data_IF_090098674194
#
_entry.id   IF_090098674194
#
_cell.length_a   1.000
_cell.length_b   1.000
_cell.length_c   1.000
_cell.angle_alpha   90.00
_cell.angle_beta   90.00
_cell.angle_gamma   90.00
#
_symmetry.space_group_name_H-M   'P 1'
#
loop_
_entity.id
_entity.type
_entity.pdbx_description
1 polymer ?
#
# COMPACT_ATOMS: atom_id res chain seq x y z
N UNK A 1 -8.08 -0.10 42.45
CA UNK A 1 -7.01 -0.63 40.89
C UNK A 1 -7.54 -1.41 39.28
N UNK A 2 -8.04 -2.18 39.65
CA UNK A 2 -8.63 -2.70 38.40
C UNK A 2 -9.03 -2.44 37.12
N UNK A 3 -9.85 -0.83 37.40
CA UNK A 3 -10.70 -0.22 36.58
C UNK A 3 -9.31 0.90 35.62
N UNK A 4 -8.72 1.32 36.44
CA UNK A 4 -7.33 1.66 35.44
C UNK A 4 -6.39 0.47 35.07
N UNK A 5 -5.83 -0.08 35.37
CA UNK A 5 -5.60 -1.18 34.95
C UNK A 5 -6.22 -1.62 33.22
N UNK A 6 -7.61 -1.95 33.27
CA UNK A 6 -8.55 -2.15 32.04
C UNK A 6 -8.69 -0.63 31.36
N UNK A 7 -8.66 0.54 31.61
CA UNK A 7 -8.28 1.32 31.33
C UNK A 7 -6.96 1.69 30.50
N UNK A 8 -6.21 1.33 30.81
CA UNK A 8 -4.77 1.24 30.38
C UNK A 8 -4.44 0.58 29.60
N UNK A 9 -4.67 -0.69 29.45
CA UNK A 9 -4.44 -1.84 28.39
C UNK A 9 -5.74 -1.55 27.17
N UNK A 10 -6.50 -0.78 27.58
CA UNK A 10 -7.80 -0.48 26.69
C UNK A 10 -7.04 0.39 25.42
N UNK A 11 -6.34 1.75 26.26
CA UNK A 11 -5.39 2.45 25.20
C UNK A 11 -4.54 1.72 24.94
N UNK A 12 -3.58 0.87 25.14
CA UNK A 12 -2.84 0.69 24.07
C UNK A 12 -3.45 -0.05 22.97
N UNK A 13 -4.49 -1.02 22.96
CA UNK A 13 -4.67 -1.58 22.22
C UNK A 13 -4.91 -0.73 20.79
N UNK A 14 -5.78 0.81 21.51
CA UNK A 14 -6.05 1.53 20.50
C UNK A 14 -4.73 2.34 19.72
N UNK A 15 -3.99 2.47 20.73
CA UNK A 15 -2.77 2.89 20.19
C UNK A 15 -1.93 1.86 19.00
N UNK A 16 -1.64 0.88 19.55
CA UNK A 16 -1.52 -0.16 18.39
C UNK A 16 -2.07 -0.23 17.05
N UNK A 17 -3.75 -0.23 17.65
CA UNK A 17 -4.50 -0.04 15.97
C UNK A 17 -4.30 1.36 15.28
N UNK A 18 -3.97 2.59 15.99
CA UNK A 18 -3.25 3.62 15.20
C UNK A 18 -2.53 3.05 14.47
N UNK A 19 -1.10 2.79 15.04
CA UNK A 19 -0.04 2.79 14.53
C UNK A 19 -0.06 1.45 13.25
N UNK A 20 -0.98 0.82 13.60
CA UNK A 20 -0.94 -0.17 12.18
C UNK A 20 -2.01 0.67 11.29
N UNK A 21 -2.96 1.02 11.39
CA UNK A 21 -3.06 1.92 10.37
C UNK A 21 -2.05 3.03 9.45
N UNK A 22 -1.20 3.74 10.46
CA UNK A 22 -0.58 5.19 9.88
C UNK A 22 0.89 4.12 9.16
N UNK A 23 1.22 2.83 9.73
CA UNK A 23 2.51 2.62 9.00
C UNK A 23 2.79 2.53 7.97
N UNK A 24 1.86 1.84 7.16
CA UNK A 24 1.67 1.91 5.26
C UNK A 24 1.97 3.35 4.66
N UNK A 25 0.96 4.16 5.09
CA UNK A 25 0.91 5.64 4.88
C UNK A 25 2.20 6.69 5.13
N UNK A 26 2.71 6.34 6.00
CA UNK A 26 3.71 7.28 6.98
C UNK A 26 5.21 6.44 6.04
N UNK A 27 5.05 4.71 6.02
CA UNK A 27 6.54 4.53 4.87
C UNK A 27 6.05 5.05 3.72
N UNK A 28 4.87 4.67 3.09
CA UNK A 28 5.07 5.36 1.75
C UNK A 28 5.67 7.37 1.47
N UNK A 29 5.13 7.96 2.44
CA UNK A 29 5.46 9.08 2.51
C UNK A 29 7.06 9.33 2.74
N UNK A 30 7.40 8.28 3.81
CA UNK A 30 9.09 8.47 4.07
C UNK A 30 9.85 7.94 2.94
N UNK A 31 8.99 7.01 2.10
CA UNK A 31 10.14 6.31 0.66
C UNK A 31 9.76 7.58 -0.55
N UNK A 32 8.91 8.49 -0.75
CA UNK A 32 8.82 9.30 -1.78
C UNK A 32 9.90 10.88 -0.91
N UNK A 33 10.10 11.13 0.46
CA UNK A 33 11.51 11.74 1.10
C UNK A 33 12.86 11.36 0.84
N UNK A 34 12.76 9.75 0.71
CA UNK A 34 14.22 9.28 0.70
C UNK A 34 14.49 8.96 -0.57
N UNK A 35 13.42 9.31 -1.36
CA UNK A 35 13.70 8.45 -2.99
C UNK A 35 13.90 7.08 -2.93
N UNK A 36 13.03 6.54 -2.13
CA UNK A 36 12.54 4.93 -2.27
C UNK A 36 11.59 4.65 -2.54
N UNK A 37 11.56 3.51 -3.12
CA UNK A 37 9.96 3.26 -3.54
C UNK A 37 9.86 1.70 -2.70
N UNK A 38 8.67 2.30 -2.01
CA UNK A 38 8.30 1.03 -1.04
C UNK A 38 6.98 0.22 -1.91
N UNK A 39 7.49 -1.06 -1.78
CA UNK A 39 6.83 -1.95 -2.52
C UNK A 39 6.18 -3.31 -1.50
N UNK A 40 4.98 -3.70 -1.64
CA UNK A 40 4.43 -4.88 -0.81
C UNK A 40 4.98 -6.17 -1.18
N UNK A 41 5.23 -6.80 -0.89
CA UNK A 41 5.82 -8.20 -1.27
C UNK A 41 5.03 -9.36 -1.62
N UNK A 42 3.92 -9.41 -1.09
CA UNK A 42 2.60 -10.21 -1.18
C UNK A 42 1.46 -9.15 -0.33
N UNK A 43 0.73 -8.26 -1.58
CA UNK A 43 -0.86 -7.52 -1.09
C UNK A 43 -1.57 -8.50 -0.36
N UNK A 44 -1.83 -9.66 -0.99
CA UNK A 44 -2.86 -10.89 0.25
C UNK A 44 -3.17 -11.07 1.18
N UNK A 45 -1.36 -11.64 1.55
CA UNK A 45 -0.76 -11.66 2.43
C UNK A 45 -0.85 -10.80 3.71
N UNK A 46 -0.01 -9.69 3.04
CA UNK A 46 -0.96 -8.30 4.08
C UNK A 46 -1.89 -8.17 4.07
N UNK A 47 -2.81 -8.18 3.36
CA UNK A 47 -4.01 -7.94 3.85
C UNK A 47 -5.08 -8.29 4.98
N UNK A 48 -4.60 -10.24 4.28
CA UNK A 48 -5.16 -11.22 5.21
C UNK A 48 -4.91 -10.99 6.69
N UNK A 49 -3.44 -11.03 6.71
CA UNK A 49 -2.77 -10.90 7.93
C UNK A 49 -3.05 -9.70 8.96
N UNK A 50 -3.08 -8.43 7.94
CA UNK A 50 -3.55 -7.19 8.86
C UNK A 50 -4.45 -7.62 9.19
N UNK A 51 -5.74 -7.62 8.77
CA UNK A 51 -7.40 -8.07 8.90
C UNK A 51 -7.14 -8.81 10.10
N UNK A 52 -6.80 -10.29 10.14
CA UNK A 52 -6.87 -10.83 11.44
C UNK A 52 -6.35 -10.12 12.34
N UNK A 53 -5.11 -9.59 12.65
CA UNK A 53 -4.51 -8.67 13.62
C UNK A 53 -5.59 -7.85 14.26
N UNK A 54 -6.41 -6.96 13.07
CA UNK A 54 -6.97 -5.95 13.36
C UNK A 54 -7.83 -5.91 13.93
N UNK A 55 -8.74 -7.15 13.71
CA UNK A 55 -9.75 -7.77 14.03
C UNK A 55 -9.57 -8.22 15.45
N UNK A 56 -9.01 -9.16 15.60
CA UNK A 56 -8.58 -9.59 16.78
C UNK A 56 -8.55 -8.65 17.72
N UNK A 57 -7.55 -7.42 17.34
CA UNK A 57 -7.38 -6.50 18.47
C UNK A 57 -8.74 -5.36 18.50
N UNK A 58 -9.31 -5.29 17.83
CA UNK A 58 -10.83 -4.37 17.53
C UNK A 58 -11.80 -5.18 18.20
N UNK A 59 -11.79 -6.57 18.33
CA UNK A 59 -12.64 -7.18 19.12
C UNK A 59 -12.38 -7.25 20.89
N UNK A 60 -11.09 -6.95 21.19
CA UNK A 60 -10.64 -7.00 22.82
C UNK A 60 -11.00 -5.79 22.78
N UNK A 61 -10.66 -3.82 22.37
CA UNK A 61 -11.16 -3.15 22.88
C UNK A 61 -12.87 -2.85 22.84
N UNK A 62 -13.83 -3.80 21.73
CA UNK A 62 -14.50 -3.77 21.86
C UNK A 62 -15.70 -4.24 23.12
N UNK A 63 -14.83 -5.68 23.64
CA UNK A 63 -14.92 -6.00 24.98
C UNK A 63 -15.20 -5.22 26.06
N UNK A 64 -13.67 -4.37 25.75
CA UNK A 64 -13.94 -3.63 27.27
C UNK A 64 -15.05 -2.47 27.58
N UNK A 65 -15.94 -2.52 28.58
CA UNK A 65 -16.59 -1.61 28.53
C UNK A 65 -15.57 0.13 29.23
N UNK A 66 -14.51 0.12 29.54
CA UNK A 66 -13.61 1.25 30.55
C UNK A 66 -14.14 2.50 28.99
N UNK A 67 -14.55 3.21 29.64
CA UNK A 67 -14.62 5.14 29.33
C UNK A 67 -13.79 5.82 29.46
N UNK A 68 -12.55 6.12 28.46
CA UNK A 68 -11.62 7.57 29.08
C UNK A 68 -11.77 8.70 28.19
N UNK A 69 -11.00 9.53 28.43
CA UNK A 69 -10.97 11.01 27.58
C UNK A 69 -9.75 10.45 26.82
N UNK A 70 -8.47 9.97 27.12
CA UNK A 70 -7.68 9.56 26.17
C UNK A 70 -8.10 8.86 25.24
N UNK A 71 -8.92 7.41 25.90
CA UNK A 71 -9.66 6.13 24.20
C UNK A 71 -10.97 6.82 23.74
N UNK A 72 -11.16 7.91 23.97
CA UNK A 72 -12.33 8.62 22.78
C UNK A 72 -11.25 9.55 22.25
N UNK A 73 -10.06 9.90 22.79
CA UNK A 73 -9.37 11.01 21.76
C UNK A 73 -8.82 9.81 20.31
N UNK A 74 -8.38 9.06 20.68
CA UNK A 74 -7.72 8.00 20.25
C UNK A 74 -8.89 7.30 19.22
N UNK A 75 -9.41 7.08 19.41
CA UNK A 75 -11.14 6.61 19.25
C UNK A 75 -11.51 7.53 17.99
N UNK A 76 -11.41 9.01 18.08
CA UNK A 76 -11.63 9.50 16.80
C UNK A 76 -10.70 9.60 15.66
N UNK A 77 -8.63 9.29 16.30
CA UNK A 77 -7.59 9.43 15.56
C UNK A 77 -7.62 8.30 14.99
N UNK A 78 -8.59 7.10 15.33
CA UNK A 78 -7.87 5.69 14.62
C UNK A 78 -9.55 5.49 13.70
N UNK A 79 -10.27 5.90 13.18
CA UNK A 79 -11.51 6.07 12.13
C UNK A 79 -10.83 6.62 10.90
N UNK A 80 -10.52 8.35 11.09
CA UNK A 80 -10.00 8.85 9.91
C UNK A 80 -8.45 7.92 9.66
N UNK A 81 -7.61 7.36 10.18
CA UNK A 81 -6.64 6.91 10.33
C UNK A 81 -6.65 5.42 9.61
N UNK A 82 -7.88 4.40 9.83
CA UNK A 82 -8.49 3.27 8.93
C UNK A 82 -8.57 3.59 7.83
N UNK A 83 -9.44 5.16 7.39
CA UNK A 83 -10.23 5.71 5.81
C UNK A 83 -8.98 5.67 5.16
N UNK A 84 -7.67 6.88 5.62
CA UNK A 84 -6.56 6.96 5.17
C UNK A 84 -5.79 5.62 4.56
N UNK A 85 -5.80 4.80 5.12
CA UNK A 85 -4.53 3.45 5.25
C UNK A 85 -5.78 2.80 4.05
N UNK A 86 -6.45 2.81 4.08
CA UNK A 86 -7.85 1.89 3.49
C UNK A 86 -7.73 2.61 1.59
N UNK A 87 -7.62 4.19 1.88
CA UNK A 87 -7.74 4.55 0.52
C UNK A 87 -6.20 4.54 -0.43
N UNK A 88 -5.18 4.86 0.57
CA UNK A 88 -4.13 4.72 0.50
C UNK A 88 -3.43 2.88 -0.44
N UNK A 89 -4.14 2.03 0.26
CA UNK A 89 -4.52 0.52 0.29
C UNK A 89 -4.72 0.16 -1.08
N UNK A 90 -6.46 0.52 -1.34
CA UNK A 90 -6.97 -0.06 -2.28
C UNK A 90 -6.37 1.28 -3.99
N UNK A 91 -5.89 2.48 -3.70
CA UNK A 91 -5.25 2.80 -4.47
C UNK A 91 -4.17 1.98 -5.33
N UNK A 92 -3.42 1.94 -4.38
CA UNK A 92 -1.73 1.06 -4.98
C UNK A 92 -2.06 -0.41 -5.22
N UNK A 93 -3.45 -0.95 -5.33
CA UNK A 93 -3.69 -2.40 -5.30
C UNK A 93 -5.37 -2.37 -6.00
N UNK A 94 -5.46 -1.17 -6.63
CA UNK A 94 -6.97 -1.69 -7.10
C UNK A 94 -7.07 -2.55 -8.70
N UNK A 95 -6.13 -3.18 -8.64
CA UNK A 95 -6.62 -4.16 -9.58
C UNK A 95 -7.28 -5.50 -8.61
N UNK A 96 -6.95 -5.54 -7.50
CA UNK A 96 -7.69 -6.60 -6.64
C UNK A 96 -8.41 -6.29 -5.54
N UNK A 97 -9.85 -6.41 -6.44
CA UNK A 97 -11.42 -6.71 -5.47
C UNK A 97 -11.03 -6.80 -3.88
N UNK A 98 -10.42 -7.79 -3.65
CA UNK A 98 -10.26 -8.56 -2.20
C UNK A 98 -9.29 -7.26 -1.43
N UNK A 99 -8.58 -6.67 -1.65
CA UNK A 99 -7.66 -5.78 -1.12
C UNK A 99 -8.56 -4.58 -0.81
N UNK A 100 -10.03 -3.92 -1.58
CA UNK A 100 -10.70 -3.30 -1.19
C UNK A 100 -11.64 -3.81 -0.13
N UNK A 101 -12.49 -4.80 -0.47
CA UNK A 101 -12.64 -5.41 0.54
C UNK A 101 -12.73 -5.87 2.05
N UNK A 102 -11.49 -6.73 2.13
CA UNK A 102 -10.76 -6.47 3.48
C UNK A 102 -10.20 -4.90 3.90
N UNK A 103 -10.00 -4.01 3.45
CA UNK A 103 -9.95 -2.99 3.82
C UNK A 103 -11.74 -1.98 4.66
N UNK A 104 -12.26 -2.60 3.73
CA UNK A 104 -13.74 -2.03 4.65
C UNK A 104 -14.38 -2.45 5.87
N UNK A 105 -13.10 -3.75 6.04
CA UNK A 105 -13.43 -4.60 7.64
C UNK A 105 -12.71 -3.81 8.61
N UNK A 106 -11.56 -2.86 8.35
CA UNK A 106 -10.94 -1.93 9.28
C UNK A 106 -11.43 -0.76 9.08
N UNK A 107 -12.28 -0.52 8.27
CA UNK A 107 -13.14 1.21 8.27
C UNK A 107 -14.32 0.74 8.99
N UNK A 108 -14.77 0.26 9.00
CA UNK A 108 -16.42 -0.95 9.93
C UNK A 108 -15.83 -0.77 11.39
N UNK A 109 -14.94 -1.95 11.25
CA UNK A 109 -14.32 -1.93 13.03
C UNK A 109 -13.94 -0.77 14.05
N UNK A 110 -13.54 0.45 12.85
CA UNK A 110 -13.06 1.56 13.92
C UNK A 110 -14.00 2.61 14.10
N UNK A 111 -14.98 2.43 13.19
CA UNK A 111 -16.56 3.16 13.23
C UNK A 111 -17.50 2.66 14.07
N UNK A 112 -17.18 1.14 14.68
CA UNK A 112 -17.87 0.37 15.58
C UNK A 112 -16.73 0.94 17.16
N UNK A 113 -15.92 1.12 16.91
CA UNK A 113 -14.86 1.30 18.03
C UNK A 113 -15.43 3.04 18.47
N UNK A 114 -15.22 3.83 17.67
CA UNK A 114 -15.51 5.22 17.92
C UNK A 114 -17.30 5.89 17.92
N UNK A 115 -17.75 4.83 17.81
CA UNK A 115 -19.26 5.01 17.89
C UNK A 115 -19.46 4.47 19.50
N UNK A 116 -18.76 3.73 20.33
CA UNK A 116 -18.95 2.69 21.01
C UNK A 116 -18.22 4.01 22.70
N UNK A 117 -16.79 4.31 21.61
CA UNK A 117 -15.89 5.19 22.90
C UNK A 117 -16.48 6.95 22.60
N UNK A 118 -16.70 6.94 22.14
CA UNK A 118 -17.25 8.82 21.82
C UNK A 118 -18.42 8.93 22.17
N UNK A 119 -19.04 9.56 23.31
CA UNK A 119 -20.20 10.30 23.59
C UNK A 119 -20.44 11.76 22.92
N UNK A 120 -19.94 12.32 22.64
CA UNK A 120 -20.31 13.66 21.89
C UNK A 120 -20.87 13.16 20.81
N UNK A 121 -21.74 13.56 20.16
CA UNK A 121 -22.94 13.68 18.55
C UNK A 121 -21.87 14.78 17.74
N UNK A 122 -21.46 15.72 18.03
CA UNK A 122 -20.90 17.08 17.46
C UNK A 122 -19.34 16.30 16.94
N UNK A 123 -18.75 15.63 18.03
CA UNK A 123 -17.60 15.12 17.57
C UNK A 123 -17.54 13.79 16.97
N UNK A 124 -18.82 13.05 16.74
CA UNK A 124 -19.31 12.41 15.77
C UNK A 124 -19.10 12.38 14.83
N UNK A 125 -19.88 13.40 14.14
CA UNK A 125 -20.52 14.46 12.83
C UNK A 125 -19.00 14.81 12.25
N UNK A 126 -18.26 15.20 13.09
CA UNK A 126 -16.99 16.12 12.67
C UNK A 126 -16.02 15.36 12.38
N UNK A 127 -15.98 14.20 12.89
CA UNK A 127 -14.87 12.77 12.08
C UNK A 127 -15.67 11.79 11.09
N UNK A 128 -16.97 11.69 11.21
CA UNK A 128 -17.64 11.02 10.31
C UNK A 128 -17.49 11.58 8.75
N UNK A 129 -18.10 12.80 9.14
CA UNK A 129 -18.77 13.60 7.60
C UNK A 129 -17.34 13.66 6.71
N UNK A 130 -15.92 13.95 7.22
CA UNK A 130 -15.54 14.24 6.48
C UNK A 130 -14.57 13.05 5.74
N UNK A 131 -14.54 12.10 6.73
CA UNK A 131 -14.08 10.40 6.37
C UNK A 131 -14.80 10.34 5.04
N UNK A 132 -16.34 10.05 5.35
CA UNK A 132 -16.80 9.35 4.56
C UNK A 132 -16.83 10.46 2.87
N UNK A 133 -16.85 11.54 3.40
CA UNK A 133 -16.87 12.25 1.60
C UNK A 133 -15.32 11.66 1.03
N UNK A 134 -14.43 11.55 1.44
CA UNK A 134 -13.37 10.98 1.49
C UNK A 134 -13.22 9.71 0.75
N UNK A 135 -13.93 8.71 1.64
CA UNK A 135 -14.13 7.44 0.71
C UNK A 135 -14.98 7.04 0.24
N UNK A 136 -16.31 7.48 0.03
CA UNK A 136 -17.42 7.39 -1.02
C UNK A 136 -16.61 7.87 -2.50
N UNK A 137 -16.66 8.73 -2.79
CA UNK A 137 -15.76 9.05 -4.07
C UNK A 137 -14.24 8.38 -4.37
N UNK A 138 -13.70 7.98 -3.80
CA UNK A 138 -12.48 6.99 -3.87
C UNK A 138 -13.22 5.20 -3.86
N UNK A 139 -13.72 4.92 -3.22
CA UNK A 139 -14.42 3.66 -3.83
C UNK A 139 -15.28 3.73 -4.68
N UNK A 140 -16.06 4.67 -5.48
CA UNK A 140 -17.24 4.53 -6.61
C UNK A 140 -15.92 4.63 -7.98
N UNK A 141 -14.45 5.49 -6.96
CA UNK A 141 -13.60 5.76 -8.55
C UNK A 141 -12.55 4.06 -8.30
N UNK A 142 -12.53 3.94 -7.86
CA UNK A 142 -12.52 2.42 -7.74
C UNK A 142 -12.81 1.14 -8.32
N UNK A 143 -14.24 1.53 -8.36
CA UNK A 143 -15.20 0.57 -9.56
C UNK A 143 -15.18 0.99 -10.81
N UNK A 144 -14.58 2.06 -11.27
CA UNK A 144 -14.87 2.63 -12.73
C UNK A 144 -13.08 2.25 -12.67
N UNK A 145 -12.24 2.08 -11.93
CA UNK A 145 -10.33 2.37 -12.46
C UNK A 145 -9.99 1.05 -13.21
N UNK A 146 -10.52 0.14 -12.76
CA UNK A 146 -10.27 -1.42 -13.50
C UNK A 146 -10.61 -1.43 -14.81
N UNK A 147 -12.10 -0.29 -15.52
CA UNK A 147 -12.24 -0.54 -16.52
C UNK A 147 -11.19 0.46 -17.46
N UNK A 148 -11.12 1.83 -16.74
CA UNK A 148 -10.20 2.64 -17.01
C UNK A 148 -9.18 2.95 -17.37
N UNK A 149 -8.14 2.32 -16.29
CA UNK A 149 -6.81 2.18 -16.10
C UNK A 149 -6.23 0.83 -16.49
N UNK A 150 -4.90 1.11 -17.30
CA UNK A 150 -4.14 0.49 -17.79
C UNK A 150 -3.35 -0.80 -16.68
N UNK A 151 -2.66 -1.51 -16.88
CA UNK A 151 -1.91 -1.92 -16.04
C UNK A 151 -0.48 -2.23 -16.15
N UNK A 152 0.53 -1.90 -15.41
CA UNK A 152 1.97 -2.70 -15.54
C UNK A 152 2.13 -3.90 -15.25
N UNK A 153 2.93 -4.59 -15.90
CA UNK A 153 3.24 -6.21 -15.72
C UNK A 153 4.73 -6.43 -16.58
N UNK A 154 5.45 -6.78 -15.25
CA UNK A 154 7.16 -7.51 -15.81
C UNK A 154 6.35 -8.38 -16.72
N UNK A 155 6.95 -8.92 -18.04
CA UNK A 155 6.84 -9.68 -18.55
C UNK A 155 8.08 -10.56 -18.75
N UNK A 156 9.15 -10.27 -18.72
CA UNK A 156 10.45 -10.94 -18.38
C UNK A 156 11.69 -9.97 -17.61
N UNK A 157 11.85 -11.15 -16.81
CA UNK A 157 13.29 -10.78 -16.03
C UNK A 157 14.27 -11.08 -16.29
N UNK A 158 15.55 -10.57 -16.15
CA UNK A 158 16.93 -10.92 -16.35
C UNK A 158 18.17 -10.43 -14.94
N UNK A 159 18.61 -10.61 -14.64
CA UNK A 159 19.35 -10.19 -13.59
C UNK A 159 21.18 -10.33 -14.11
N UNK A 160 21.67 -9.53 -13.72
CA UNK A 160 23.25 -9.12 -13.98
C UNK A 160 24.20 -10.51 -13.81
N UNK A 161 25.43 -10.26 -14.63
CA UNK A 161 26.31 -11.96 -14.03
C UNK A 161 26.52 -11.60 -12.41
N UNK A 162 27.14 -10.54 -11.79
CA UNK A 162 27.14 -10.29 -10.56
C UNK A 162 26.17 -10.14 -9.56
N UNK A 163 24.38 -10.34 -10.30
CA UNK A 163 23.63 -10.07 -9.52
C UNK A 163 23.41 -8.66 -8.86
N UNK A 164 24.31 -7.43 -9.79
CA UNK A 164 24.05 -6.59 -8.50
C UNK A 164 22.74 -5.48 -9.50
N UNK A 165 22.32 -5.76 -10.43
CA UNK A 165 21.26 -5.49 -11.49
C UNK A 165 20.60 -6.18 -12.01
N UNK A 166 19.02 -6.11 -11.79
CA UNK A 166 17.93 -6.56 -12.34
C UNK A 166 17.26 -5.82 -13.71
N UNK A 167 17.17 -6.82 -14.59
CA UNK A 167 16.42 -6.12 -15.92
C UNK A 167 14.97 -5.91 -16.39
N UNK A 168 13.89 -5.48 -16.49
CA UNK A 168 12.27 -5.94 -15.95
C UNK A 168 12.10 -5.71 -17.68
N UNK A 169 11.56 -6.56 -18.82
CA UNK A 169 10.37 -6.06 -19.98
C UNK A 169 9.17 -5.55 -18.95
N UNK A 170 8.68 -4.43 -19.00
CA UNK A 170 7.33 -4.17 -18.66
C UNK A 170 5.79 -3.96 -19.92
N UNK A 171 5.44 -4.46 -19.63
CA UNK A 171 4.46 -4.52 -20.88
C UNK A 171 3.18 -3.33 -20.31
N UNK A 172 3.39 -1.95 -20.10
CA UNK A 172 2.50 -1.06 -20.08
C UNK A 172 1.04 -0.65 -20.94
N UNK A 173 -0.18 -1.05 -19.69
CA UNK A 173 -1.25 -1.19 -20.85
C UNK A 173 -2.33 -0.07 -20.28
N UNK A 174 -1.97 1.39 -20.97
CA UNK A 174 -3.11 1.88 -20.74
C UNK A 174 -4.27 1.97 -20.68
N UNK A 175 -5.10 1.06 -21.07
CA UNK A 175 -6.06 0.81 -21.68
C UNK A 175 -6.79 1.49 -22.85
N UNK A 176 -7.82 2.41 -22.85
CA UNK A 176 -8.48 3.40 -24.10
C UNK A 176 -7.35 4.00 -24.65
N UNK A 177 -6.11 4.53 -23.95
CA UNK A 177 -5.20 5.01 -24.58
C UNK A 177 -3.96 4.62 -24.97
N UNK A 178 -4.38 3.01 -24.89
CA UNK A 178 -2.73 2.70 -25.70
C UNK A 178 -1.91 1.91 -24.87
N UNK A 179 -1.09 1.85 -24.89
CA UNK A 179 0.48 1.19 -24.05
C UNK A 179 1.58 1.56 -24.59
N UNK A 180 2.54 1.13 -23.67
CA UNK A 180 4.04 1.19 -24.07
C UNK A 180 5.14 0.09 -23.71
N UNK A 181 5.56 -0.48 -24.20
CA UNK A 181 6.71 -1.56 -24.05
C UNK A 181 8.10 -0.69 -22.83
N UNK A 182 8.69 -0.88 -21.97
CA UNK A 182 9.30 0.01 -20.84
C UNK A 182 10.27 -1.54 -20.92
N UNK A 183 11.83 -0.93 -20.41
CA UNK A 183 12.62 -1.59 -20.09
C UNK A 183 12.82 -0.85 -18.95
N UNK A 184 12.90 -1.46 -17.56
CA UNK A 184 13.68 -1.01 -16.52
C UNK A 184 14.64 -1.77 -15.54
N UNK A 185 15.80 -1.29 -15.15
CA UNK A 185 16.59 -1.34 -14.06
C UNK A 185 16.96 -1.18 -12.76
N UNK A 186 16.72 -2.21 -12.25
CA UNK A 186 17.22 -1.93 -10.91
C UNK A 186 18.50 -2.25 -10.45
N UNK A 187 18.98 -1.63 -9.44
CA UNK A 187 20.44 -1.54 -8.72
C UNK A 187 19.63 -2.20 -7.24
N UNK A 188 19.93 -3.91 -7.37
CA UNK A 188 19.60 -4.41 -6.28
C UNK A 188 20.41 -4.75 -4.39
N UNK A 189 21.80 -3.64 -4.61
CA UNK A 189 22.53 -2.79 -3.85
C UNK A 189 21.83 -2.41 -2.79
N UNK A 190 21.32 -1.06 -3.59
CA UNK A 190 20.39 -0.07 -2.59
C UNK A 190 18.77 -0.75 -2.55
N UNK A 191 18.38 -2.20 -2.58
CA UNK A 191 17.45 -3.24 -1.65
C UNK A 191 17.35 -3.32 -0.47
N UNK A 192 16.45 -2.76 0.27
CA UNK A 192 16.54 -3.70 1.59
C UNK A 192 15.14 -4.24 1.31
N UNK A 193 15.65 -5.82 1.83
CA UNK A 193 14.42 -6.91 1.44
C UNK A 193 13.87 -6.69 3.28
N UNK A 194 12.73 -6.22 3.68
CA UNK A 194 12.01 -6.74 5.02
C UNK A 194 11.05 -8.15 4.68
N UNK A 195 10.64 -8.47 5.12
CA UNK A 195 9.17 -9.38 6.02
C UNK A 195 8.14 -9.32 4.89
N UNK A 196 7.66 -8.07 5.41
CA UNK A 196 6.34 -7.61 4.48
C UNK A 196 6.58 -6.55 3.06
N UNK A 197 7.69 -5.40 3.52
CA UNK A 197 7.92 -4.68 2.56
C UNK A 197 9.46 -4.28 1.94
N UNK A 198 9.46 -4.18 0.67
CA UNK A 198 10.22 -4.37 0.03
C UNK A 198 10.83 -2.42 -0.37
N UNK A 199 11.72 -1.91 0.04
CA UNK A 199 12.65 -0.71 -0.45
C UNK A 199 13.36 -0.86 -1.36
N UNK A 200 13.30 -0.64 -2.19
CA UNK A 200 14.18 -0.53 -3.51
C UNK A 200 14.19 1.38 -4.04
N UNK A 201 15.42 1.85 -4.62
CA UNK A 201 15.61 3.00 -5.18
C UNK A 201 14.77 2.87 -6.36
N UNK A 202 13.81 4.09 -7.14
CA UNK A 202 13.43 4.06 -8.31
C UNK A 202 14.32 3.40 -9.18
N UNK A 203 13.88 2.43 -10.19
CA UNK A 203 14.47 1.87 -11.60
C UNK A 203 15.14 3.09 -12.36
N UNK A 204 15.89 3.17 -12.95
CA UNK A 204 16.46 3.31 -14.45
C UNK A 204 15.53 3.11 -15.69
N UNK A 205 14.49 3.61 -16.63
CA UNK A 205 14.45 3.49 -17.19
C UNK A 205 15.21 3.54 -18.67
N UNK A 206 15.77 2.44 -18.89
CA UNK A 206 16.77 2.64 -20.15
C UNK A 206 16.22 2.56 -21.42
N UNK A 207 14.99 2.10 -22.01
CA UNK A 207 14.28 1.93 -23.28
C UNK A 207 12.80 2.35 -23.19
N UNK A 208 12.06 2.89 -23.72
CA UNK A 208 10.65 3.27 -24.04
C UNK A 208 10.62 3.31 -25.42
N UNK A 209 9.18 2.19 -25.89
CA UNK A 209 8.80 2.21 -27.12
C UNK A 209 7.59 1.31 -27.13
N UNK A 210 7.03 1.31 -28.04
CA UNK A 210 5.89 1.40 -28.57
C UNK A 210 5.18 -0.52 -28.16
N UNK A 211 3.64 -0.22 -27.93
CA UNK A 211 2.93 -1.23 -27.33
C UNK A 211 2.96 -2.69 -27.86
N UNK A 212 3.54 -3.52 -27.10
CA UNK A 212 3.73 -4.98 -27.82
C UNK A 212 5.11 -5.19 -28.33
N UNK A 213 5.92 -4.06 -28.43
CA UNK A 213 7.51 -4.76 -28.59
C UNK A 213 8.01 -5.74 -28.08
N UNK A 214 7.37 -5.82 -26.59
CA UNK A 214 7.86 -7.32 -25.46
C UNK A 214 7.83 -8.23 -26.07
N UNK A 215 6.89 -8.68 -27.09
CA UNK A 215 6.62 -9.89 -27.33
C UNK A 215 8.07 -10.64 -27.95
N UNK A 216 8.29 -9.46 -28.18
CA UNK A 216 9.86 -10.12 -29.84
C UNK A 216 11.03 -9.38 -29.23
N UNK A 217 11.18 -8.76 -27.92
CA UNK A 217 12.70 -8.12 -27.36
C UNK A 217 13.04 -9.12 -26.36
N UNK A 218 14.21 -8.90 -26.70
CA UNK A 218 15.86 -9.06 -26.80
C UNK A 218 16.24 -8.73 -25.44
N UNK A 219 16.82 -9.35 -24.23
CA UNK A 219 17.38 -8.67 -23.31
C UNK A 219 18.30 -9.91 -22.71
N UNK A 220 20.34 -9.66 -22.99
CA UNK A 220 21.09 -9.82 -22.63
C UNK A 220 22.14 -9.17 -21.56
N UNK A 221 22.49 -9.87 -20.73
CA UNK A 221 23.75 -8.87 -20.16
C UNK A 221 25.17 -8.74 -21.15
N UNK A 222 25.62 -7.81 -21.82
CA UNK A 222 27.07 -8.16 -21.94
C UNK A 222 27.57 -8.33 -21.09
N UNK A 223 27.95 -7.09 -19.95
CA UNK A 223 28.47 -7.16 -18.79
C UNK A 223 27.89 -6.60 -17.41
N UNK A 224 28.26 -6.64 -16.43
CA UNK A 224 27.84 -6.29 -15.09
C UNK A 224 26.94 -4.27 -15.54
N UNK A 225 27.49 -3.89 -16.50
CA UNK A 225 27.07 -2.30 -16.71
C UNK A 225 26.49 -1.85 -18.20
N UNK A 226 26.13 -3.16 -18.83
CA UNK A 226 26.11 -3.22 -19.91
C UNK A 226 24.64 -4.08 -20.34
N UNK A 227 23.70 -3.41 -20.72
CA UNK A 227 22.81 -4.02 -20.92
C UNK A 227 22.35 -4.48 -22.34
N UNK A 228 22.19 -5.32 -23.43
CA UNK A 228 21.74 -5.31 -24.60
C UNK A 228 20.55 -5.68 -24.43
N UNK A 229 20.16 -4.18 -25.29
CA UNK A 229 18.14 -4.53 -25.58
C UNK A 229 18.08 -4.66 -27.63
N UNK A 230 17.93 -5.85 -27.61
CA UNK A 230 17.66 -6.52 -29.12
C UNK A 230 19.10 -5.82 -29.75
N UNK A 231 20.55 -6.61 -29.29
CA UNK A 231 21.39 -6.46 -29.39
C UNK A 231 22.51 -4.84 -29.59
N UNK A 232 21.26 -4.14 -29.23
CA UNK A 232 21.76 -2.23 -29.08
C UNK A 232 22.40 -2.34 -27.37
N UNK A 233 23.54 -1.88 -27.64
CA UNK A 233 24.58 -2.03 -25.88
C UNK A 233 23.75 -0.22 -25.17
N UNK A 234 23.02 -1.02 -23.88
CA UNK A 234 22.15 0.04 -23.26
C UNK A 234 23.74 0.59 -21.72
N UNK A 235 24.31 1.71 -21.44
CA UNK A 235 24.90 1.63 -20.27
C UNK A 235 24.11 2.04 -18.89
N UNK A 236 24.49 1.28 -18.30
CA UNK A 236 23.87 1.26 -16.64
C UNK A 236 24.50 1.91 -15.76
N UNK A 237 23.75 3.06 -15.55
CA UNK A 237 24.90 3.99 -14.47
C UNK A 237 23.99 4.06 -12.74
#
# INVERSE_FOLDING_TARGET
MENREKQITKQQYLGILLGMCLLFPVLLLLGECLDFYVRVRSWLVHSVIFTLIFSLISLRVLREDSKSRAGSVLSCLLFPASVLHAVVWTVGFARFWLAALLSLVWVVLSAIIMIKNVRSLGAKIAVYLPSVLILLPTMLFMLILPFAWGYRMAVRTITSPERNYRAEIIDVNEGALGGATIVEVYDLRKQFDGIVFLFQKEPQIVYHGDWGKFETMRLEWESEQVLLINGAPNPIH
#
